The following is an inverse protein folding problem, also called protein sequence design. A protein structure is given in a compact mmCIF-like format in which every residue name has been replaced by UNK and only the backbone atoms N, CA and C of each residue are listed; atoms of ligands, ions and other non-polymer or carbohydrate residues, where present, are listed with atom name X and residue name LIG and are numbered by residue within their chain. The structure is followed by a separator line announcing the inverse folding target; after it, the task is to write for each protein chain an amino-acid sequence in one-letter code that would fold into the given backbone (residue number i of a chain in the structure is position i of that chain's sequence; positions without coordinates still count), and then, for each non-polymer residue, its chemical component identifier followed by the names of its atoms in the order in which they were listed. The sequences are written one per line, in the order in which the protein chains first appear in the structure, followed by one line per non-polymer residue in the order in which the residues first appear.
data_IF_232945190663
#
_entry.id   IF_232945190663
#
_cell.length_a   1.000
_cell.length_b   1.000
_cell.length_c   1.000
_cell.angle_alpha   90.00
_cell.angle_beta   90.00
_cell.angle_gamma   90.00
#
_symmetry.space_group_name_H-M   'P 1'
#
loop_
_entity.id
_entity.type
_entity.pdbx_description
1 polymer ?
#
# COMPACT_ATOMS: atom_id res chain seq x y z
N UNK A 1 -11.24 22.73 -19.62
CA UNK A 1 -9.97 23.24 -18.54
C UNK A 1 -9.77 21.48 -17.60
N UNK A 2 -8.86 21.08 -18.19
CA UNK A 2 -8.65 19.35 -17.59
C UNK A 2 -7.99 19.39 -16.06
N UNK A 3 -8.96 19.32 -15.33
CA UNK A 3 -8.60 19.06 -14.41
C UNK A 3 -7.97 17.50 -13.74
N UNK A 4 -6.21 18.04 -13.73
CA UNK A 4 -5.45 16.89 -13.23
C UNK A 4 -5.41 16.53 -11.83
N UNK A 5 -5.03 15.31 -11.66
CA UNK A 5 -5.10 14.91 -9.97
C UNK A 5 -4.01 15.95 -9.49
N UNK A 6 -4.16 15.88 -8.21
CA UNK A 6 -3.59 16.77 -6.98
C UNK A 6 -1.65 16.75 -7.03
N UNK A 7 -1.22 17.31 -7.53
CA UNK A 7 0.59 16.60 -6.94
C UNK A 7 0.80 16.59 -5.47
N UNK A 8 1.69 16.25 -5.54
CA UNK A 8 2.24 15.52 -3.86
C UNK A 8 2.47 17.37 -3.12
N UNK A 9 3.21 17.81 -3.89
CA UNK A 9 3.39 19.43 -3.15
C UNK A 9 1.84 20.06 -3.24
N UNK A 10 0.66 20.07 -3.57
CA UNK A 10 -0.76 20.31 -3.32
C UNK A 10 -1.09 19.31 -2.51
N UNK A 11 -1.17 18.23 -2.05
CA UNK A 11 -1.87 17.39 -1.10
C UNK A 11 -1.13 17.95 -0.16
N UNK A 12 0.42 18.03 0.25
CA UNK A 12 0.99 18.65 1.27
C UNK A 12 1.12 19.52 1.97
N UNK A 13 0.55 20.73 1.34
CA UNK A 13 0.37 22.45 1.65
C UNK A 13 -1.33 22.36 1.63
N UNK A 14 -2.24 21.18 1.22
CA UNK A 14 -3.67 21.85 1.53
C UNK A 14 -4.14 21.53 2.65
N UNK A 15 -4.78 22.80 3.51
CA UNK A 15 -5.53 22.43 4.62
C UNK A 15 -6.04 20.81 4.55
N UNK A 16 -5.51 20.48 6.02
CA UNK A 16 -6.41 19.01 6.70
C UNK A 16 -8.26 19.27 6.53
N UNK A 17 -8.43 20.53 6.99
CA UNK A 17 -9.87 20.57 6.76
C UNK A 17 -10.73 20.31 5.75
N UNK A 18 -10.06 20.83 4.23
CA UNK A 18 -10.30 20.78 3.23
C UNK A 18 -10.37 19.13 2.58
N UNK A 19 -9.39 18.60 3.17
CA UNK A 19 -9.10 17.27 2.57
C UNK A 19 -10.20 16.50 4.00
N UNK A 20 -10.61 16.88 4.70
CA UNK A 20 -11.44 16.16 5.48
C UNK A 20 -13.14 16.38 5.22
N UNK A 21 -13.54 17.13 4.82
CA UNK A 21 -14.78 17.64 3.76
C UNK A 21 -15.19 16.79 2.62
N UNK A 22 -14.09 15.63 2.14
CA UNK A 22 -13.87 14.39 1.25
C UNK A 22 -14.80 13.63 2.40
N UNK A 23 -15.18 13.48 3.34
CA UNK A 23 -14.93 12.32 4.26
C UNK A 23 -13.92 11.42 4.67
N UNK A 24 -12.88 12.07 4.70
CA UNK A 24 -11.51 11.35 4.78
C UNK A 24 -11.51 11.79 6.34
N UNK A 25 -11.02 10.52 7.20
CA UNK A 25 -10.53 10.79 8.48
C UNK A 25 -9.26 11.63 9.25
N UNK A 26 -9.46 12.56 10.02
CA UNK A 26 -7.88 13.06 10.67
C UNK A 26 -7.18 12.08 9.97
N UNK A 27 -6.87 10.84 10.57
CA UNK A 27 -5.02 9.95 10.44
C UNK A 27 -5.34 9.47 9.59
N UNK A 28 -6.31 9.63 8.18
CA UNK A 28 -5.53 8.93 7.06
C UNK A 28 -5.54 10.80 6.20
N UNK A 29 -5.90 11.31 6.57
CA UNK A 29 -5.43 13.00 5.92
C UNK A 29 -3.90 12.71 6.52
N UNK A 30 -3.73 12.92 7.77
CA UNK A 30 -2.38 13.16 8.35
C UNK A 30 -1.33 11.83 7.33
N UNK A 31 -1.82 10.83 7.12
CA UNK A 31 -1.43 9.93 6.25
C UNK A 31 -0.84 10.09 5.13
N UNK A 32 -1.56 10.81 4.05
CA UNK A 32 -2.09 11.21 2.63
C UNK A 32 -0.79 12.00 3.24
N UNK A 33 -1.24 13.25 3.73
CA UNK A 33 -0.34 14.26 3.74
C UNK A 33 1.20 14.07 3.86
N UNK A 34 1.84 12.93 4.75
CA UNK A 34 3.04 12.66 5.42
C UNK A 34 3.67 11.78 4.34
N UNK A 35 3.01 11.03 3.44
CA UNK A 35 3.10 10.64 2.25
C UNK A 35 3.77 11.55 1.14
N UNK A 36 2.61 12.74 0.84
CA UNK A 36 2.81 13.88 -0.25
C UNK A 36 3.84 14.54 0.47
N UNK A 37 4.24 14.57 1.26
CA UNK A 37 5.35 15.73 2.12
C UNK A 37 6.90 15.10 1.49
N UNK A 38 7.17 13.66 1.76
CA UNK A 38 8.04 12.77 1.56
C UNK A 38 8.15 12.38 -0.03
N UNK A 39 7.10 12.53 -0.79
CA UNK A 39 7.21 12.47 -2.21
C UNK A 39 7.96 14.44 -2.83
N UNK A 40 7.22 15.09 -2.42
CA UNK A 40 7.47 16.50 -2.37
C UNK A 40 8.46 16.85 -2.01
N UNK A 41 9.69 16.58 -1.25
CA UNK A 41 10.88 16.50 -0.57
C UNK A 41 12.28 15.75 -1.30
N UNK A 42 11.32 14.47 -2.10
CA UNK A 42 12.56 13.72 -2.98
C UNK A 42 13.08 12.63 -2.04
N UNK A 43 12.25 12.80 -0.82
CA UNK A 43 12.53 11.62 0.31
C UNK A 43 12.03 10.46 -0.13
N UNK A 44 11.31 9.99 -0.69
CA UNK A 44 10.52 8.77 -1.55
C UNK A 44 10.07 9.34 -3.13
N UNK A 45 10.90 7.68 -3.69
CA UNK A 45 10.02 8.07 -5.29
C UNK A 45 9.35 6.77 -5.71
N UNK A 46 8.24 6.64 -5.84
CA UNK A 46 6.80 6.31 -6.36
C UNK A 46 7.00 6.23 -7.30
N UNK A 47 8.13 5.63 -7.54
CA UNK A 47 8.14 4.75 -9.70
C UNK A 47 8.62 3.29 -9.56
N UNK A 48 8.48 2.85 -10.83
CA UNK A 48 9.28 1.86 -11.26
C UNK A 48 10.71 1.61 -11.07
N UNK A 49 11.43 0.92 -10.58
CA UNK A 49 12.74 0.69 -10.32
C UNK A 49 13.52 1.49 -9.15
N UNK A 50 12.42 1.95 -8.11
CA UNK A 50 13.30 2.50 -6.62
C UNK A 50 13.94 1.10 -5.73
N UNK A 51 14.99 1.65 -5.17
CA UNK A 51 15.75 1.09 -4.54
C UNK A 51 14.64 0.21 -2.93
N UNK A 52 13.87 -0.97 -3.57
CA UNK A 52 12.87 -1.52 -2.55
C UNK A 52 12.78 -1.39 -0.91
N UNK A 53 13.56 -2.28 -0.37
CA UNK A 53 14.41 -2.21 1.16
C UNK A 53 13.88 -0.35 1.04
N UNK A 54 14.80 0.28 0.52
CA UNK A 54 14.94 1.92 1.21
C UNK A 54 13.39 2.54 1.25
N UNK A 55 12.73 2.36 -0.06
CA UNK A 55 11.20 2.45 0.00
C UNK A 55 10.23 1.83 0.91
N UNK A 56 10.25 0.63 1.26
CA UNK A 56 9.56 0.06 2.50
C UNK A 56 9.90 0.64 3.90
N UNK A 57 11.05 0.88 4.48
CA UNK A 57 11.16 1.28 5.24
C UNK A 57 11.02 3.13 5.34
N UNK A 58 11.01 3.55 4.81
CA UNK A 58 10.81 4.46 4.63
C UNK A 58 8.90 5.10 4.69
N UNK A 59 8.35 4.10 3.72
CA UNK A 59 7.08 4.03 3.84
C UNK A 59 6.34 3.82 5.11
N UNK A 60 6.95 2.96 5.88
CA UNK A 60 6.18 2.09 7.17
C UNK A 60 6.53 3.48 8.34
N UNK A 61 7.64 4.03 8.07
CA UNK A 61 8.67 4.97 9.12
C UNK A 61 7.03 6.14 9.05
N UNK A 62 6.51 6.22 8.25
CA UNK A 62 5.62 6.87 8.10
C UNK A 62 3.62 7.23 9.06
N UNK A 63 3.86 8.29 9.51
CA UNK A 63 2.95 7.96 10.35
C UNK A 63 1.28 7.53 9.63
N UNK A 64 0.55 6.51 10.50
CA UNK A 64 -0.52 5.27 9.61
C UNK A 64 -0.16 4.86 8.34
N UNK A 65 0.87 4.52 8.01
CA UNK A 65 1.51 3.40 6.74
C UNK A 65 1.47 2.09 7.73
N UNK A 66 1.15 1.02 7.35
CA UNK A 66 1.70 -0.27 8.15
C UNK A 66 1.87 -0.72 7.42
N UNK A 67 2.18 -1.79 7.37
CA UNK A 67 2.95 -3.11 6.51
C UNK A 67 2.31 -3.56 5.53
N UNK A 68 1.14 -3.52 5.83
CA UNK A 68 -0.12 -3.86 4.82
C UNK A 68 -0.01 -3.20 3.35
N UNK A 69 0.14 -1.45 3.79
CA UNK A 69 -0.31 -0.20 2.74
C UNK A 69 1.21 0.12 2.07
N UNK A 70 1.85 -0.53 2.65
CA UNK A 70 3.97 -0.38 2.37
C UNK A 70 3.88 -1.33 0.89
N UNK A 71 3.05 -2.86 1.68
CA UNK A 71 3.23 -3.76 0.31
C UNK A 71 2.39 -3.66 -0.56
N UNK A 72 0.73 -2.65 -0.34
CA UNK A 72 0.34 -2.82 -1.26
C UNK A 72 0.67 -1.22 -2.41
N UNK A 73 1.62 -0.53 -2.19
CA UNK A 73 2.06 0.69 -2.68
C UNK A 73 3.45 -0.66 -3.32
N UNK A 74 4.24 -1.50 -3.08
CA UNK A 74 4.79 -1.76 -3.56
C UNK A 74 4.55 -2.86 -4.98
N UNK A 75 3.00 -3.15 -4.68
CA UNK A 75 2.58 -3.99 -5.38
C UNK A 75 2.14 -3.56 -6.62
N UNK A 76 1.03 -2.24 -6.51
CA UNK A 76 0.41 -1.68 -7.22
C UNK A 76 1.18 -0.33 -7.86
N UNK A 77 1.92 0.06 -6.65
CA UNK A 77 2.66 1.38 -7.51
C UNK A 77 4.17 1.63 -8.02
N UNK A 78 4.93 0.65 -7.32
CA UNK A 78 6.38 0.19 -7.55
C UNK A 78 6.25 -0.49 -9.18
N UNK A 79 4.98 -1.98 -8.83
CA UNK A 79 4.96 -2.79 -9.75
C UNK A 79 5.82 -3.88 -9.35
N UNK A 80 6.47 -4.01 -8.11
CA UNK A 80 7.07 -5.21 -7.59
C UNK A 80 6.83 -6.63 -7.45
N UNK A 81 7.32 -7.65 -8.52
CA UNK A 81 6.54 -8.59 -8.76
C UNK A 81 6.59 -9.69 -7.20
N UNK A 82 7.51 -9.44 -6.56
CA UNK A 82 7.48 -10.17 -4.96
C UNK A 82 7.06 -9.92 -4.15
N UNK A 83 5.91 -8.34 -4.74
CA UNK A 83 5.07 -7.84 -2.94
C UNK A 83 4.04 -8.73 -2.48
N UNK A 84 4.09 -8.69 -1.22
CA UNK A 84 2.44 -9.48 -0.73
C UNK A 84 2.46 -8.70 0.59
N UNK A 85 1.11 -8.50 0.85
CA UNK A 85 0.47 -7.60 2.19
C UNK A 85 -0.09 -8.79 2.67
N UNK A 86 0.54 -9.27 3.55
CA UNK A 86 0.43 -10.35 3.90
C UNK A 86 -0.70 -10.54 5.33
N UNK A 87 -0.90 -9.38 5.48
CA UNK A 87 -2.50 -9.49 6.80
C UNK A 87 -3.43 -8.97 5.64
N UNK A 88 -3.54 -9.35 4.45
CA UNK A 88 -5.30 -8.71 3.54
C UNK A 88 -5.94 -9.96 3.62
N UNK A 89 -6.76 -9.27 4.21
CA UNK A 89 -8.25 -10.09 4.90
C UNK A 89 -9.28 -11.02 3.44
N UNK A 90 -8.97 -10.51 2.36
CA UNK A 90 -9.62 -11.03 1.33
C UNK A 90 -8.55 -11.85 0.60
N UNK A 91 -6.92 -11.79 0.89
CA UNK A 91 -5.80 -12.78 0.58
C UNK A 91 -6.09 -13.89 1.23
N UNK A 92 -6.10 -13.27 2.67
CA UNK A 92 -6.10 -15.01 3.61
C UNK A 92 -7.58 -15.82 3.18
N UNK A 93 -8.75 -14.99 3.14
CA UNK A 93 -9.72 -15.80 2.70
C UNK A 93 -10.05 -16.74 1.61
N UNK A 94 -8.72 -16.29 0.23
CA UNK A 94 -8.98 -16.78 -0.77
C UNK A 94 -8.18 -18.30 -0.55
N UNK A 95 -6.96 -17.97 0.52
CA UNK A 95 -5.98 -19.12 0.82
C UNK A 95 -6.96 -19.74 1.41
N UNK A 96 -8.28 -19.67 1.81
CA UNK A 96 -8.85 -21.40 2.63
C UNK A 96 -9.30 -20.66 4.16
N UNK A 97 -8.93 -19.31 5.35
CA UNK A 97 -8.74 -19.35 5.98
C UNK A 97 -10.08 -19.03 6.49
N UNK A 98 -10.87 -19.23 7.64
CA UNK A 98 -12.13 -19.45 7.75
C UNK A 98 -12.54 -17.68 8.07
N UNK A 99 -13.70 -17.27 8.17
CA UNK A 99 -14.32 -16.40 8.56
C UNK A 99 -13.32 -15.84 9.79
N UNK A 100 -12.66 -14.32 9.84
CA UNK A 100 -12.61 -14.07 11.06
C UNK A 100 -10.99 -14.42 11.76
N UNK A 101 -10.43 -15.61 10.76
CA UNK A 101 -8.91 -15.92 11.03
C UNK A 101 -8.36 -14.91 10.30
N UNK A 102 -7.10 -14.66 11.50
CA UNK A 102 -5.89 -13.77 10.46
C UNK A 102 -4.65 -14.47 10.94
N UNK A 103 -5.10 -16.04 10.19
CA UNK A 103 -3.37 -16.09 10.09
C UNK A 103 -2.55 -16.30 9.31
N UNK A 104 -1.73 -14.47 9.43
CA UNK A 104 -0.79 -14.33 8.81
C UNK A 104 0.50 -15.42 8.49
N UNK A 105 0.44 -16.16 9.17
CA UNK A 105 1.98 -16.72 9.52
C UNK A 105 1.65 -18.21 8.38
N UNK A 106 0.44 -18.46 8.23
CA UNK A 106 0.28 -20.10 7.84
C UNK A 106 -0.03 -19.23 6.13
N UNK A 107 -0.52 -17.98 6.23
CA UNK A 107 -0.53 -17.24 4.82
C UNK A 107 0.35 -17.14 3.89
N UNK A 108 1.55 -16.60 4.92
CA UNK A 108 2.79 -16.54 4.26
C UNK A 108 3.71 -17.50 3.70
N UNK A 109 3.81 -18.67 4.67
CA UNK A 109 4.61 -20.08 4.42
C UNK A 109 3.42 -20.76 2.93
N UNK A 110 2.46 -20.73 2.87
CA UNK A 110 2.01 -20.83 2.08
C UNK A 110 2.06 -20.02 -0.16
N UNK A 111 2.45 -18.52 0.55
CA UNK A 111 3.12 -17.70 -0.75
C UNK A 111 4.32 -18.37 -0.99
N UNK A 112 5.06 -18.22 -0.52
CA UNK A 112 6.76 -19.35 -0.24
C UNK A 112 6.98 -19.46 -1.74
N UNK A 113 5.55 -20.40 -2.00
CA UNK A 113 5.53 -21.32 -3.33
C UNK A 113 5.68 -20.83 -4.75
N UNK A 114 5.21 -19.23 -4.33
CA UNK A 114 4.76 -17.96 -5.97
C UNK A 114 6.54 -17.31 -5.84
N UNK A 115 7.21 -17.78 -5.03
CA UNK A 115 8.40 -16.58 -4.85
C UNK A 115 8.98 -17.08 -6.41
N UNK A 116 9.93 -15.75 -6.95
CA UNK A 116 9.78 -14.46 -6.70
C UNK A 116 8.65 -13.68 -7.23
N UNK A 117 7.41 -14.00 -7.48
CA UNK A 117 6.06 -13.37 -8.13
C UNK A 117 5.15 -14.11 -7.32
N UNK A 118 4.95 -13.18 -6.19
CA UNK A 118 3.95 -13.54 -5.32
C UNK A 118 2.81 -12.39 -5.36
N UNK A 119 3.65 -11.53 -6.22
CA UNK A 119 2.72 -10.49 -6.50
C UNK A 119 1.37 -11.17 -7.48
N UNK A 120 1.66 -11.53 -8.63
CA UNK A 120 0.86 -12.53 -9.84
C UNK A 120 -0.30 -13.09 -8.62
N UNK A 121 0.38 -13.92 -7.74
CA UNK A 121 -0.56 -15.14 -7.22
C UNK A 121 -1.61 -14.00 -6.34
N UNK A 122 -0.82 -12.61 -5.77
CA UNK A 122 -2.12 -11.98 -4.96
C UNK A 122 -3.18 -11.40 -6.05
N UNK A 123 -2.79 -11.06 -7.25
CA UNK A 123 -3.60 -11.03 -8.27
C UNK A 123 -4.80 -11.73 -8.76
N UNK A 124 -4.47 -12.88 -8.60
CA UNK A 124 -5.35 -14.21 -8.92
C UNK A 124 -5.92 -14.93 -7.79
N UNK A 125 -5.19 -14.41 -6.85
CA UNK A 125 -6.70 -14.36 -5.59
C UNK A 125 -7.22 -13.74 -4.92
N UNK A 126 -7.47 -12.46 -5.56
CA UNK A 126 -8.39 -11.58 -5.60
C UNK A 126 -9.86 -11.54 -6.71
N UNK A 127 -9.31 -12.01 -7.65
CA UNK A 127 -10.04 -12.77 -8.58
C UNK A 127 -11.01 -13.63 -7.99
N UNK A 128 -10.41 -14.48 -7.32
CA UNK A 128 -11.65 -15.82 -6.83
C UNK A 128 -12.68 -15.55 -5.89
N UNK A 129 -12.38 -14.03 -5.40
CA UNK A 129 -13.33 -13.54 -4.44
C UNK A 129 -14.40 -12.74 -5.26
N UNK A 130 -14.29 -12.57 -6.37
CA UNK A 130 -15.18 -11.38 -7.53
C UNK A 130 -16.39 -12.96 -7.38
#
# INVERSE_FOLDING_TARGET
MSLLFPSAATLAAADPADIGTLGIVRQRVRALQALAAAVAEGRLSLQPGADLPATLATLTALPGIGDWSAQLIALRTLGWPDAWPAADIALLKALGQAPGARDVAAGTAAAEAWRPWRGYAVFKLWLTLE
#
